data_IF_346617993791
#
_entry.id   IF_346617993791
#
_cell.length_a   1.000
_cell.length_b   1.000
_cell.length_c   1.000
_cell.angle_alpha   90.00
_cell.angle_beta   90.00
_cell.angle_gamma   90.00
#
_symmetry.space_group_name_H-M   'P 1'
#
loop_
_entity.id
_entity.type
_entity.pdbx_description
1 polymer ?
#
# COMPACT_ATOMS: atom_id res chain seq x y z
N UNK A 1 3.24 3.07 21.61
CA UNK A 1 3.37 3.24 20.13
C UNK A 1 3.11 2.43 19.28
N UNK A 2 3.67 1.35 19.49
CA UNK A 2 3.70 -0.42 18.66
C UNK A 2 2.58 -0.21 17.92
N UNK A 3 0.95 -0.09 18.51
CA UNK A 3 0.15 -0.42 17.77
C UNK A 3 -0.47 0.20 16.85
N UNK A 4 -0.62 2.03 17.08
CA UNK A 4 -0.88 2.98 15.62
C UNK A 4 0.54 2.35 14.40
N UNK A 5 1.26 2.36 14.76
CA UNK A 5 2.57 1.97 13.64
C UNK A 5 2.14 0.43 12.68
N UNK A 6 2.00 -0.87 13.79
CA UNK A 6 1.37 -1.64 13.19
C UNK A 6 -0.13 -1.65 12.26
N UNK A 7 -1.20 -0.59 12.63
CA UNK A 7 -2.43 -0.19 11.91
C UNK A 7 -1.42 0.03 10.67
N UNK A 8 -0.52 1.09 10.70
CA UNK A 8 -0.23 2.04 9.24
C UNK A 8 0.67 0.79 8.32
N UNK A 9 1.03 -0.09 9.11
CA UNK A 9 1.90 -1.10 8.50
C UNK A 9 0.75 -1.68 7.87
N UNK A 10 -0.03 -2.97 8.37
CA UNK A 10 -1.56 -3.48 7.75
C UNK A 10 -2.14 -2.61 6.83
N UNK A 11 -2.20 -1.17 7.38
CA UNK A 11 -2.86 -0.13 5.71
C UNK A 11 -1.88 0.07 4.46
N UNK A 12 -0.84 0.26 4.63
CA UNK A 12 -0.04 0.33 3.44
C UNK A 12 0.11 -1.28 3.13
N UNK A 13 -0.42 -2.42 3.09
CA UNK A 13 -0.61 -3.82 3.00
C UNK A 13 -1.27 -3.86 2.10
N UNK A 14 -2.70 -3.49 2.67
CA UNK A 14 -4.32 -3.23 2.45
C UNK A 14 -3.98 -2.23 0.80
N UNK A 15 -3.77 -1.46 1.07
CA UNK A 15 -3.45 -0.64 -0.48
C UNK A 15 -2.90 -1.22 -1.04
N UNK A 16 -1.76 -1.54 -1.07
CA UNK A 16 -0.76 -1.80 -2.35
C UNK A 16 -1.22 -3.32 -2.70
N UNK A 17 -2.03 -4.09 -2.28
CA UNK A 17 -2.66 -5.38 -2.34
C UNK A 17 -3.74 -4.80 -2.92
N UNK A 18 -4.51 -4.05 -2.81
CA UNK A 18 -5.89 -3.59 -3.35
C UNK A 18 -5.60 -3.15 -4.85
N UNK A 19 -4.78 -1.98 -4.70
CA UNK A 19 -4.09 -1.51 -6.13
C UNK A 19 -3.74 -1.88 -7.20
N UNK A 20 -2.55 -3.28 -6.60
CA UNK A 20 -2.40 -4.09 -7.87
C UNK A 20 -3.59 -4.96 -8.32
N UNK A 21 -4.78 -5.23 -7.30
CA UNK A 21 -5.47 -6.16 -7.93
C UNK A 21 -6.34 -4.77 -8.80
N UNK A 22 -6.39 -3.79 -8.21
CA UNK A 22 -7.36 -2.77 -9.15
C UNK A 22 -6.52 -2.95 -10.28
N UNK A 23 -5.16 -2.88 -10.83
CA UNK A 23 -4.42 -3.16 -12.29
C UNK A 23 -4.73 -4.19 -12.69
N UNK A 24 -4.95 -5.21 -11.92
CA UNK A 24 -4.37 -6.49 -13.29
C UNK A 24 -6.38 -7.26 -13.44
N UNK A 25 -7.20 -6.72 -12.76
CA UNK A 25 -8.43 -6.90 -12.80
C UNK A 25 -9.39 -5.60 -13.33
N UNK A 26 -9.17 -4.32 -12.98
CA UNK A 26 -9.90 -3.46 -13.31
C UNK A 26 -10.76 -3.20 -12.41
N UNK A 27 -11.31 -4.07 -11.60
CA UNK A 27 -12.17 -3.53 -10.20
C UNK A 27 -11.76 -2.70 -9.61
N UNK A 28 -12.60 -1.70 -9.24
CA UNK A 28 -12.69 -0.51 -8.58
C UNK A 28 -13.33 -0.44 -7.06
N UNK A 29 -13.37 -1.88 -6.62
CA UNK A 29 -14.51 -2.62 -5.69
C UNK A 29 -14.06 -1.48 -4.34
N UNK A 30 -12.64 -1.30 -4.24
CA UNK A 30 -12.03 -1.24 -2.65
C UNK A 30 -12.38 0.68 -2.16
N UNK A 31 -12.79 1.19 -2.75
CA UNK A 31 -13.01 2.40 -2.59
C UNK A 31 -12.27 3.38 -2.62
N UNK A 32 -12.31 4.62 -2.35
CA UNK A 32 -11.14 5.64 -2.21
C UNK A 32 -10.00 5.31 -1.29
N UNK A 33 -10.59 4.82 -0.23
CA UNK A 33 -9.51 4.52 1.23
C UNK A 33 -8.58 3.61 0.81
N UNK A 34 -9.04 2.21 0.03
CA UNK A 34 -7.78 1.06 -0.15
C UNK A 34 -6.92 1.44 -1.53
N UNK A 35 -7.55 2.33 -2.51
CA UNK A 35 -7.34 2.78 -3.75
C UNK A 35 -6.85 3.97 -3.87
N UNK A 36 -6.60 4.81 -2.44
CA UNK A 36 -5.83 6.06 -2.54
C UNK A 36 -4.35 6.10 -3.05
N UNK A 37 -3.76 5.05 -3.23
CA UNK A 37 -2.15 5.36 -3.38
C UNK A 37 -2.11 5.81 -5.00
N UNK A 38 -3.06 4.28 -5.62
CA UNK A 38 -3.42 4.58 -6.97
C UNK A 38 -4.32 6.09 -7.72
N UNK A 39 -5.19 6.67 -6.87
CA UNK A 39 -5.94 7.87 -6.62
C UNK A 39 -5.25 8.68 -6.67
N UNK A 40 -4.39 8.97 -5.89
CA UNK A 40 -3.95 10.14 -5.36
C UNK A 40 -2.14 10.20 -5.64
N UNK A 41 -1.68 9.26 -5.37
CA UNK A 41 -0.38 8.90 -5.20
C UNK A 41 0.58 8.62 -6.38
N UNK A 42 0.44 7.56 -7.23
CA UNK A 42 0.39 7.47 -8.89
C UNK A 42 0.30 8.95 -9.66
N UNK A 43 -1.19 9.28 -9.96
CA UNK A 43 -1.11 10.19 -10.45
C UNK A 43 0.05 11.89 -10.71
N UNK A 44 0.49 11.75 -9.94
CA UNK A 44 0.58 13.65 -9.12
C UNK A 44 2.87 12.43 -9.04
N UNK A 45 3.06 11.75 -9.25
CA UNK A 45 4.85 10.42 -9.49
C UNK A 45 4.96 10.44 -10.77
N UNK A 46 5.37 11.06 -11.37
CA UNK A 46 5.85 10.58 -13.06
C UNK A 46 6.81 10.00 -13.07
N UNK A 47 7.50 8.90 -12.23
CA UNK A 47 8.51 7.72 -11.70
C UNK A 47 7.61 6.97 -11.31
N UNK A 48 6.48 6.83 -11.07
CA UNK A 48 5.25 5.88 -11.18
C UNK A 48 4.67 5.38 -11.78
N UNK A 49 4.45 6.43 -13.05
CA UNK A 49 3.99 6.01 -14.35
C UNK A 49 4.05 4.64 -15.25
N UNK A 50 3.10 4.31 -15.92
CA UNK A 50 3.72 3.00 -16.44
C UNK A 50 4.73 1.49 -15.43
N UNK A 51 4.39 2.33 -14.03
CA UNK A 51 5.17 0.82 -12.98
C UNK A 51 4.15 0.72 -11.81
N UNK A 52 2.74 0.76 -12.27
CA UNK A 52 2.08 1.10 -11.14
C UNK A 52 1.67 -0.54 -10.47
N UNK A 53 1.71 -1.64 -10.99
CA UNK A 53 2.02 -2.91 -10.40
C UNK A 53 2.94 -2.97 -9.60
N UNK A 54 4.02 -2.49 -9.85
CA UNK A 54 5.10 -2.86 -9.00
C UNK A 54 5.72 -1.63 -8.18
N UNK A 55 4.98 -0.29 -8.46
CA UNK A 55 4.67 0.47 -6.93
C UNK A 55 3.88 -0.06 -6.00
N UNK A 56 2.81 -0.53 -6.32
CA UNK A 56 1.28 -1.09 -5.29
C UNK A 56 2.59 -2.34 -4.75
N UNK A 57 2.50 -2.94 -5.88
CA UNK A 57 3.65 -4.12 -4.91
C UNK A 57 4.84 -3.92 -3.71
N UNK A 58 5.59 -2.79 -4.33
CA UNK A 58 6.43 -1.94 -3.51
C UNK A 58 5.86 -1.57 -2.19
N UNK A 59 5.08 -0.97 -2.21
CA UNK A 59 3.86 -0.34 -0.80
C UNK A 59 3.85 -1.65 -0.25
N UNK A 60 3.22 -2.65 -0.65
CA UNK A 60 2.55 -3.74 0.19
C UNK A 60 4.00 -4.25 0.78
N UNK A 61 4.93 -4.49 0.48
CA UNK A 61 6.28 -4.74 0.90
C UNK A 61 6.79 -3.62 1.82
N UNK A 62 6.40 -2.96 1.73
CA UNK A 62 6.84 -1.59 2.75
C UNK A 62 5.87 -1.90 3.62
N UNK A 63 5.22 -1.99 3.62
CA UNK A 63 3.81 -2.48 4.49
C UNK A 63 3.90 -3.80 5.75
N UNK A 64 4.80 -4.40 4.89
CA UNK A 64 4.83 -5.76 5.57
C UNK A 64 5.93 -5.41 6.49
N UNK A 65 7.11 -4.87 6.00
CA UNK A 65 8.11 -4.21 6.96
C UNK A 65 8.03 -3.21 7.56
N UNK A 66 7.00 -2.23 7.96
CA UNK A 66 6.65 -1.86 9.15
C UNK A 66 6.05 -2.29 9.58
N UNK A 67 5.38 -3.55 9.55
CA UNK A 67 4.50 -4.54 10.49
C UNK A 67 5.52 -5.33 11.47
N UNK A 68 6.42 -5.81 10.67
CA UNK A 68 7.61 -6.50 11.39
C UNK A 68 8.60 -5.46 12.58
N UNK A 69 8.93 -4.37 11.64
CA UNK A 69 9.67 -3.14 12.54
C UNK A 69 8.60 -3.26 13.62
N UNK A 70 7.61 -2.52 13.64
CA UNK A 70 6.59 -2.36 14.48
C UNK A 70 6.86 -3.20 15.69
N UNK A 71 6.68 -4.86 15.81
CA UNK A 71 6.73 -5.79 16.49
C UNK A 71 8.07 -5.96 17.02
N UNK A 72 9.18 -5.52 16.62
CA UNK A 72 10.36 -6.09 16.51
C UNK A 72 10.83 -5.01 17.88
N UNK A 73 10.61 -3.36 17.54
CA UNK A 73 10.70 -2.29 18.26
C UNK A 73 9.77 -2.08 19.40
N UNK A 74 8.86 -3.32 19.84
CA UNK A 74 8.36 -3.60 21.08
C UNK A 74 8.51 -4.43 21.94
N UNK A 75 9.46 -4.80 21.75
CA UNK A 75 10.33 -6.47 22.36
C UNK A 75 11.61 -5.46 23.42
#
# INVERSE_FOLDING_TARGET
MRKPIQFLGIFLVLQGVSGFLDHVFVQPFFGVVLNFFNRVVVPRVDLLAGHEIFANLSLAALGVVVVVAAEHAGR
#
